data_IF_643048118575
#
_entry.id   IF_643048118575
#
_cell.length_a   1.000
_cell.length_b   1.000
_cell.length_c   1.000
_cell.angle_alpha   90.00
_cell.angle_beta   90.00
_cell.angle_gamma   90.00
#
_symmetry.space_group_name_H-M   'P 1'
#
loop_
_entity.id
_entity.type
_entity.pdbx_description
1 polymer ?
#
# COMPACT_ATOMS: atom_id res chain seq x y z
N UNK A 1 -10.82 10.33 -20.93
CA UNK A 1 -10.51 9.72 -19.75
C UNK A 1 -10.97 10.92 -18.75
N UNK A 2 -11.75 10.08 -17.68
CA UNK A 2 -12.16 11.06 -16.34
C UNK A 2 -10.86 11.67 -16.14
N UNK A 3 -10.80 13.07 -15.55
CA UNK A 3 -10.28 14.20 -15.13
C UNK A 3 -9.87 14.15 -13.59
N UNK A 4 -8.77 14.03 -12.98
CA UNK A 4 -8.38 14.11 -11.86
C UNK A 4 -8.07 15.13 -11.73
N UNK A 5 -8.68 15.67 -10.42
CA UNK A 5 -7.92 16.96 -10.03
C UNK A 5 -7.14 17.02 -8.62
N UNK A 6 -6.24 17.82 -8.28
CA UNK A 6 -6.24 17.93 -6.40
C UNK A 6 -5.93 19.43 -6.18
N UNK A 7 -6.01 19.86 -5.60
CA UNK A 7 -6.20 21.28 -4.81
C UNK A 7 -4.77 21.24 -3.54
N UNK A 8 -4.71 20.09 -3.03
CA UNK A 8 -3.62 19.69 -1.65
C UNK A 8 -3.01 19.10 -2.21
N UNK A 9 -1.59 18.81 -1.75
CA UNK A 9 -0.68 17.43 -2.04
C UNK A 9 -0.63 17.40 -0.06
N UNK A 10 -0.64 16.26 0.32
CA UNK A 10 -0.50 15.66 2.06
C UNK A 10 0.41 14.50 2.03
N UNK A 11 1.48 14.15 2.99
CA UNK A 11 1.71 12.83 3.16
C UNK A 11 0.98 11.86 3.46
N UNK A 12 0.86 10.82 3.12
CA UNK A 12 0.41 9.17 3.59
C UNK A 12 0.13 9.26 4.99
N UNK A 13 1.21 9.40 5.99
CA UNK A 13 1.51 9.36 7.71
C UNK A 13 0.64 10.43 7.73
N UNK A 14 -0.20 11.59 7.49
CA UNK A 14 -0.64 12.36 8.10
C UNK A 14 -2.11 12.05 8.36
N UNK A 15 -2.63 11.41 7.20
CA UNK A 15 -3.88 10.18 7.08
C UNK A 15 -4.31 9.25 8.13
N UNK A 16 -2.93 8.65 8.11
CA UNK A 16 -2.96 7.58 9.37
C UNK A 16 -2.92 7.98 10.80
N UNK A 17 -2.34 9.09 10.69
CA UNK A 17 -2.31 9.84 11.88
C UNK A 17 -3.94 10.61 12.40
N UNK A 18 -4.03 11.20 11.28
CA UNK A 18 -5.84 11.36 10.98
C UNK A 18 -6.44 10.50 11.77
N UNK A 19 -6.32 9.54 10.92
CA UNK A 19 -7.46 8.04 11.00
C UNK A 19 -6.98 7.28 12.80
N UNK A 20 -5.94 7.43 12.93
CA UNK A 20 -5.47 6.82 14.09
C UNK A 20 -6.32 7.18 15.23
N UNK A 21 -6.35 8.88 15.68
CA UNK A 21 -7.05 10.01 16.25
C UNK A 21 -8.81 9.66 16.51
N UNK A 22 -9.07 9.64 15.22
CA UNK A 22 -10.45 8.95 14.88
C UNK A 22 -11.11 7.80 15.94
N UNK A 23 -10.50 7.23 15.21
CA UNK A 23 -10.40 5.36 15.50
C UNK A 23 -10.57 5.26 17.12
N UNK A 24 -9.33 6.15 17.54
CA UNK A 24 -9.42 6.16 18.95
C UNK A 24 -10.72 6.76 19.73
N UNK A 25 -11.60 7.85 19.01
CA UNK A 25 -12.81 8.52 19.67
C UNK A 25 -13.71 7.27 19.21
N UNK A 26 -13.67 7.08 18.39
CA UNK A 26 -14.78 5.96 18.25
C UNK A 26 -14.92 4.26 18.85
N UNK A 27 -13.61 4.23 19.08
CA UNK A 27 -12.91 2.73 20.13
C UNK A 27 -12.22 2.94 21.03
N UNK A 28 -12.87 2.96 22.32
CA UNK A 28 -11.73 3.07 23.54
C UNK A 28 -10.77 1.93 23.71
N UNK A 29 -10.89 0.78 23.00
CA UNK A 29 -9.91 -0.32 22.83
C UNK A 29 -8.73 -0.24 22.22
N UNK A 30 -8.81 0.95 21.03
CA UNK A 30 -7.81 1.34 20.27
C UNK A 30 -6.91 2.06 21.18
N UNK A 31 -5.44 1.24 20.96
CA UNK A 31 -4.42 1.86 21.77
C UNK A 31 -3.25 1.66 20.39
N UNK A 32 -2.19 2.61 20.70
CA UNK A 32 -1.29 2.90 20.08
C UNK A 32 0.46 2.40 20.46
N UNK A 33 1.24 1.88 19.70
CA UNK A 33 2.43 1.68 20.30
C UNK A 33 3.54 2.11 19.17
N UNK A 34 4.37 2.68 19.57
CA UNK A 34 5.72 3.24 18.86
C UNK A 34 7.03 2.82 19.34
N UNK A 35 8.04 2.63 17.93
CA UNK A 35 9.45 2.13 18.32
C UNK A 35 10.79 3.76 18.10
N UNK A 36 10.26 4.56 18.97
CA UNK A 36 11.13 6.10 18.77
C UNK A 36 10.79 6.41 17.61
N UNK A 37 9.37 6.38 17.00
CA UNK A 37 9.32 6.99 16.23
C UNK A 37 7.85 7.99 15.98
N UNK A 38 7.45 8.63 17.16
CA UNK A 38 6.06 8.99 17.24
C UNK A 38 6.01 10.12 15.87
N UNK A 39 6.80 11.30 15.93
CA UNK A 39 6.66 12.37 14.81
C UNK A 39 6.79 11.95 13.53
N UNK A 40 7.53 11.13 13.02
CA UNK A 40 7.28 10.28 11.65
C UNK A 40 6.23 10.08 11.44
N UNK A 41 5.79 9.13 12.30
CA UNK A 41 4.30 8.58 12.16
C UNK A 41 2.93 9.41 12.74
N UNK A 42 3.49 10.41 12.58
CA UNK A 42 2.28 11.62 12.88
C UNK A 42 1.05 11.16 13.98
N UNK A 43 1.80 10.06 15.54
CA UNK A 43 1.07 9.94 16.34
C UNK A 43 0.89 11.08 17.73
N UNK A 44 1.13 12.04 17.58
CA UNK A 44 0.91 13.43 18.80
C UNK A 44 -0.49 13.82 19.10
N UNK A 45 -1.31 13.66 18.01
CA UNK A 45 -2.86 13.65 18.31
C UNK A 45 -3.50 13.08 18.74
N UNK A 46 -3.09 11.81 18.62
CA UNK A 46 -3.91 10.53 19.46
C UNK A 46 -2.93 10.42 21.05
N UNK A 47 -1.46 10.15 20.77
CA UNK A 47 -0.71 10.91 22.42
C UNK A 47 -1.48 11.76 23.22
N UNK A 48 -1.66 12.97 22.68
CA UNK A 48 -2.46 14.23 22.86
C UNK A 48 -3.90 13.61 23.73
N UNK A 49 -4.52 13.45 22.88
CA UNK A 49 -6.12 13.12 23.30
C UNK A 49 -5.94 12.01 23.81
N UNK A 50 -5.05 10.94 24.30
CA UNK A 50 -5.33 9.45 24.60
C UNK A 50 -4.31 9.03 25.63
N UNK A 51 -3.55 9.99 26.38
CA UNK A 51 -1.93 9.64 26.77
C UNK A 51 -2.04 8.52 27.34
N UNK A 52 -3.18 7.34 28.14
CA UNK A 52 -2.76 6.55 28.66
C UNK A 52 -3.23 5.31 27.87
N UNK A 53 -3.26 5.81 26.43
CA UNK A 53 -3.48 4.53 25.18
C UNK A 53 -2.52 4.10 24.77
N UNK A 54 -1.18 5.65 25.13
CA UNK A 54 -0.07 4.92 23.99
C UNK A 54 0.97 4.65 24.91
N UNK A 55 2.12 3.75 24.28
CA UNK A 55 2.96 2.78 25.03
C UNK A 55 3.87 3.33 23.95
N UNK A 56 4.91 3.97 24.18
CA UNK A 56 6.28 4.41 23.88
C UNK A 56 7.47 2.76 24.60
N UNK A 57 7.89 2.32 23.29
CA UNK A 57 8.71 0.74 23.38
C UNK A 57 10.18 1.24 23.47
N UNK A 58 10.61 2.14 22.98
CA UNK A 58 11.99 2.46 22.21
C UNK A 58 12.30 1.54 20.78
N UNK A 59 13.22 1.48 20.52
CA UNK A 59 13.87 0.89 19.39
C UNK A 59 13.34 -0.40 19.86
N UNK A 60 12.95 -1.21 20.08
CA UNK A 60 12.93 -2.60 20.09
C UNK A 60 11.41 -3.28 19.36
N UNK A 61 11.61 -3.05 18.38
CA UNK A 61 10.13 -3.60 17.27
C UNK A 61 9.76 -5.03 17.69
N UNK A 62 10.97 -5.75 17.85
CA UNK A 62 10.38 -7.16 18.60
C UNK A 62 9.68 -7.28 19.46
N UNK A 63 10.09 -6.35 20.63
CA UNK A 63 9.17 -6.32 22.05
C UNK A 63 7.85 -5.68 21.83
N UNK A 64 7.79 -5.09 20.78
CA UNK A 64 6.25 -4.15 20.52
C UNK A 64 5.47 -5.32 19.77
N UNK A 65 6.00 -5.86 19.11
CA UNK A 65 5.25 -7.05 18.18
C UNK A 65 4.84 -8.29 19.12
N UNK A 66 5.44 -8.35 20.05
CA UNK A 66 5.01 -9.15 21.40
C UNK A 66 3.69 -8.43 22.00
N UNK A 67 4.15 -7.34 22.68
CA UNK A 67 3.24 -6.59 23.37
C UNK A 67 1.94 -6.57 22.84
N UNK A 68 1.93 -6.06 21.56
CA UNK A 68 0.95 -5.97 20.94
C UNK A 68 -0.32 -7.18 20.79
N UNK A 69 0.31 -8.05 20.43
CA UNK A 69 -0.23 -9.46 20.65
C UNK A 69 -0.77 -9.63 21.44
N UNK A 70 -0.06 -9.53 22.96
CA UNK A 70 -0.63 -9.36 24.33
C UNK A 70 -1.87 -9.12 24.63
N UNK A 71 -1.61 -7.66 24.60
CA UNK A 71 -2.71 -6.43 24.08
C UNK A 71 -4.03 -7.32 23.50
N UNK A 72 -4.11 -7.67 22.76
CA UNK A 72 -5.53 -8.05 22.18
C UNK A 72 -5.92 -9.06 23.09
N UNK A 73 -5.09 -9.98 24.30
CA UNK A 73 -6.41 -11.03 24.93
C UNK A 73 -6.75 -10.33 25.51
N UNK A 74 -6.32 -9.09 26.27
CA UNK A 74 -7.25 -8.17 26.73
C UNK A 74 -8.32 -7.35 26.03
N UNK A 75 -8.86 -7.81 24.78
CA UNK A 75 -9.68 -7.37 24.22
C UNK A 75 -9.06 -5.75 23.24
N UNK A 76 -7.94 -5.42 23.48
CA UNK A 76 -7.66 -4.22 22.79
C UNK A 76 -7.64 -4.40 21.22
N UNK A 77 -6.90 -3.28 20.55
CA UNK A 77 -6.78 -3.36 19.33
C UNK A 77 -5.86 -2.28 18.92
N UNK A 78 -4.24 -2.83 19.01
CA UNK A 78 -3.56 -2.28 19.11
C UNK A 78 -2.90 -1.56 17.22
N UNK A 79 -2.71 -0.54 17.83
CA UNK A 79 -1.55 -0.10 16.31
C UNK A 79 -0.44 -0.23 17.23
N UNK A 80 0.89 -0.77 16.02
CA UNK A 80 2.16 -0.69 16.40
C UNK A 80 2.41 0.44 15.16
N UNK A 81 3.65 1.17 15.39
CA UNK A 81 4.15 2.30 14.75
C UNK A 81 5.44 2.36 14.21
N UNK A 82 6.24 1.90 13.50
CA UNK A 82 7.70 2.16 12.94
C UNK A 82 7.98 2.08 11.16
N UNK A 83 9.19 2.35 11.07
CA UNK A 83 9.30 2.69 9.49
C UNK A 83 9.21 1.00 9.26
N UNK A 84 8.70 0.43 7.77
CA UNK A 84 7.99 -0.39 7.24
C UNK A 84 9.05 -1.53 7.22
N UNK A 85 10.33 -1.13 6.98
CA UNK A 85 11.72 -2.24 7.11
C UNK A 85 11.24 -2.58 8.77
N UNK A 86 11.77 -1.53 9.18
CA UNK A 86 11.19 -2.39 10.88
C UNK A 86 10.41 -3.13 11.75
N UNK A 87 9.07 -2.76 10.55
CA UNK A 87 7.82 -3.32 11.18
C UNK A 87 7.52 -4.88 10.16
N UNK A 88 8.90 -5.07 9.41
CA UNK A 88 8.41 -5.93 8.30
C UNK A 88 9.83 -6.93 8.74
N UNK A 89 10.62 -7.16 8.15
CA UNK A 89 12.45 -7.71 7.99
C UNK A 89 12.87 -8.24 9.30
N UNK A 90 13.03 -6.70 10.18
CA UNK A 90 13.52 -7.35 11.51
C UNK A 90 12.66 -8.22 12.37
N UNK A 91 11.03 -7.86 12.32
CA UNK A 91 10.47 -8.88 13.45
C UNK A 91 9.58 -9.56 12.85
N UNK A 92 10.16 -10.25 11.70
CA UNK A 92 9.07 -11.25 10.57
C UNK A 92 9.24 -12.32 11.42
N UNK A 93 9.79 -13.09 12.33
CA UNK A 93 9.46 -14.12 13.25
C UNK A 93 8.42 -13.89 14.20
N UNK A 94 8.45 -12.57 15.06
CA UNK A 94 7.16 -12.09 16.00
C UNK A 94 5.94 -11.81 15.12
N UNK A 95 5.37 -11.44 14.15
CA UNK A 95 4.70 -10.75 13.19
C UNK A 95 4.20 -12.35 13.22
N UNK A 96 4.84 -13.62 12.38
CA UNK A 96 4.32 -14.60 12.33
C UNK A 96 3.59 -15.64 13.16
N UNK A 97 4.48 -15.45 14.33
CA UNK A 97 4.64 -16.73 15.72
C UNK A 97 3.50 -15.58 16.19
N UNK A 98 3.43 -14.66 16.92
CA UNK A 98 2.87 -14.22 17.87
C UNK A 98 1.59 -13.39 17.25
N UNK A 99 1.43 -13.24 15.89
CA UNK A 99 0.31 -11.92 15.86
C UNK A 99 -0.39 -13.34 14.79
N UNK A 100 0.18 -13.53 13.27
CA UNK A 100 -0.54 -14.37 12.43
C UNK A 100 -0.97 -15.55 12.55
N UNK A 101 -0.15 -16.32 12.86
CA UNK A 101 -0.32 -17.72 13.27
C UNK A 101 -1.29 -17.99 14.38
N UNK A 102 -1.24 -16.45 15.06
CA UNK A 102 -2.22 -16.64 16.54
C UNK A 102 -3.61 -15.87 16.54
N UNK A 103 -3.77 -15.91 15.49
CA UNK A 103 -5.36 -14.98 14.74
C UNK A 103 -5.31 -13.23 15.39
N UNK A 104 -4.03 -12.70 16.21
CA UNK A 104 -4.15 -11.60 16.95
C UNK A 104 -4.85 -10.38 15.92
N UNK A 105 -5.72 -9.43 16.26
CA UNK A 105 -6.10 -8.48 16.21
C UNK A 105 -5.25 -7.25 16.15
N UNK A 106 -4.00 -7.31 15.23
CA UNK A 106 -2.68 -6.40 15.43
C UNK A 106 -3.21 -5.91 14.31
N UNK A 107 -2.78 -4.07 14.39
CA UNK A 107 -2.51 -3.43 13.33
C UNK A 107 -1.27 -2.73 12.90
N UNK A 108 -0.74 -3.32 11.71
CA UNK A 108 1.32 -3.03 11.82
C UNK A 108 0.98 -1.99 10.73
N UNK A 109 1.33 -0.56 11.34
CA UNK A 109 1.24 1.01 10.48
C UNK A 109 3.19 0.97 10.21
N UNK A 110 2.94 0.50 8.82
CA UNK A 110 4.44 0.24 8.74
C UNK A 110 4.48 1.76 7.74
N UNK A 111 5.08 2.51 8.41
CA UNK A 111 5.52 4.15 7.64
C UNK A 111 7.00 4.09 6.41
N UNK A 112 6.92 5.08 5.90
CA UNK A 112 8.45 4.95 5.31
C UNK A 112 8.65 4.26 4.30
N UNK A 113 7.94 3.22 3.64
CA UNK A 113 8.08 1.80 2.61
C UNK A 113 8.30 2.40 1.03
N UNK A 114 8.68 1.67 0.68
CA UNK A 114 9.62 1.86 -0.68
C UNK A 114 10.88 2.92 -0.83
N UNK A 115 11.08 2.95 -1.85
CA UNK A 115 12.15 3.98 -2.18
C UNK A 115 11.93 5.24 -1.77
N UNK A 116 10.63 5.70 -1.49
CA UNK A 116 10.34 7.51 -1.26
C UNK A 116 10.44 7.69 0.31
N UNK A 117 11.22 6.58 0.93
CA UNK A 117 11.79 6.79 2.27
C UNK A 117 13.11 7.67 2.01
N UNK A 118 13.24 7.80 0.64
CA UNK A 118 14.40 8.75 0.19
C UNK A 118 15.95 8.87 0.69
N UNK A 119 16.67 9.44 1.32
CA UNK A 119 17.79 10.14 1.65
C UNK A 119 18.42 9.11 2.66
N UNK A 120 17.77 8.26 3.34
CA UNK A 120 18.22 6.86 4.61
C UNK A 120 18.75 6.35 3.80
N UNK A 121 18.20 5.84 2.61
CA UNK A 121 19.06 5.03 1.61
C UNK A 121 18.35 3.69 1.65
N UNK A 122 19.12 2.40 0.96
CA UNK A 122 18.68 0.98 1.43
C UNK A 122 18.76 0.08 2.23
N UNK A 123 19.00 0.96 3.75
CA UNK A 123 19.59 0.08 4.80
C UNK A 123 18.30 0.54 5.71
N UNK A 124 17.18 1.53 5.23
CA UNK A 124 16.29 2.17 5.93
C UNK A 124 14.92 1.94 4.89
N UNK A 125 15.08 2.38 3.41
CA UNK A 125 14.10 1.53 2.55
C UNK A 125 13.70 0.35 2.60
N UNK A 126 12.35 0.12 2.31
CA UNK A 126 12.35 -1.77 2.40
C UNK A 126 11.58 -1.49 0.80
N UNK A 127 11.86 -2.99 -0.04
CA UNK A 127 10.73 -3.15 -1.26
C UNK A 127 10.24 -4.81 -1.27
N UNK A 128 10.81 -5.15 -0.16
CA UNK A 128 10.31 -6.70 0.19
C UNK A 128 8.66 -6.88 0.90
N UNK A 129 8.50 -5.86 1.68
CA UNK A 129 7.79 -6.10 2.62
C UNK A 129 6.31 -6.64 2.17
N UNK A 130 5.71 -5.83 0.92
CA UNK A 130 4.22 -6.64 0.98
C UNK A 130 4.59 -8.00 0.09
N UNK A 131 5.68 -8.50 0.05
CA UNK A 131 5.74 -9.72 -0.39
C UNK A 131 6.12 -10.53 1.23
N UNK A 132 6.63 -10.02 2.04
CA UNK A 132 6.88 -10.92 3.36
C UNK A 132 5.70 -10.94 4.17
N UNK A 133 4.75 -10.02 4.01
CA UNK A 133 3.33 -9.79 4.96
C UNK A 133 2.20 -10.73 3.82
N UNK A 134 2.41 -10.78 2.76
CA UNK A 134 1.57 -11.16 2.34
C UNK A 134 1.93 -12.83 2.06
N UNK A 135 3.24 -13.63 2.62
CA UNK A 135 3.28 -14.76 2.67
C UNK A 135 2.00 -15.29 3.72
N UNK A 136 2.25 -14.46 5.21
CA UNK A 136 1.33 -14.86 5.74
C UNK A 136 0.29 -15.07 5.92
N UNK A 137 -0.79 -16.60 6.30
CA UNK A 137 -1.89 -16.76 6.31
C UNK A 137 -2.26 -15.53 6.98
N UNK A 138 -4.10 -15.55 7.21
CA UNK A 138 -4.63 -14.46 7.82
C UNK A 138 -4.22 -13.12 7.52
N UNK A 139 -3.23 -12.74 7.23
CA UNK A 139 -2.80 -11.27 6.88
C UNK A 139 -3.16 -10.42 5.94
N UNK A 140 -4.04 -10.00 6.47
CA UNK A 140 -4.39 -8.17 5.36
C UNK A 140 -3.50 -7.22 5.18
N UNK A 141 -3.04 -7.01 3.75
CA UNK A 141 -2.26 -6.40 3.08
C UNK A 141 -2.98 -5.12 2.59
N UNK A 142 -2.42 -4.17 3.25
CA UNK A 142 -3.24 -2.60 2.68
C UNK A 142 -2.28 -1.47 2.36
N UNK A 143 -2.58 -0.97 0.88
CA UNK A 143 -1.49 0.37 0.28
C UNK A 143 -2.47 0.78 -0.20
N UNK A 144 -2.60 1.91 0.45
CA UNK A 144 -3.39 3.09 0.12
C UNK A 144 -2.78 4.43 -0.63
N UNK A 145 -3.27 5.15 -1.76
CA UNK A 145 -2.85 5.98 -2.07
C UNK A 145 -2.46 7.46 -2.31
N UNK A 146 -2.95 7.55 -1.08
CA UNK A 146 -3.04 9.56 -0.84
C UNK A 146 -4.06 9.41 0.61
N UNK A 147 -3.79 10.55 0.97
CA UNK A 147 -4.16 11.41 2.34
C UNK A 147 -5.38 10.55 3.36
N UNK A 148 -6.63 11.14 2.17
CA UNK A 148 -8.00 10.99 1.93
C UNK A 148 -7.83 9.31 2.21
N UNK A 149 -7.58 8.29 1.13
CA UNK A 149 -7.55 7.02 1.34
C UNK A 149 -7.25 6.29 2.59
N UNK A 150 -5.69 6.60 3.13
CA UNK A 150 -5.09 6.38 3.94
C UNK A 150 -5.30 6.72 5.60
N UNK A 151 -6.52 7.67 5.76
CA UNK A 151 -7.37 7.72 7.21
C UNK A 151 -8.36 6.63 7.05
N UNK A 152 -9.40 6.46 5.68
CA UNK A 152 -10.25 5.59 5.52
C UNK A 152 -10.09 4.06 5.70
N UNK A 153 -8.68 3.64 5.24
CA UNK A 153 -7.84 2.89 5.50
C UNK A 153 -7.38 2.57 6.93
N UNK A 154 -7.02 3.29 7.76
CA UNK A 154 -6.59 2.93 9.02
C UNK A 154 -8.52 3.05 9.85
N UNK A 155 -9.25 3.81 9.62
CA UNK A 155 -10.76 4.06 10.30
C UNK A 155 -11.18 1.94 9.98
N UNK A 156 -11.30 1.94 8.42
CA UNK A 156 -11.86 0.32 7.96
C UNK A 156 -10.55 -0.85 9.05
N UNK A 157 -9.56 -0.94 8.89
CA UNK A 157 -8.03 -1.50 9.26
C UNK A 157 -8.94 -1.33 11.08
N UNK A 158 -9.50 -0.39 11.99
CA UNK A 158 -9.77 -0.53 13.49
C UNK A 158 -11.16 -1.14 13.59
N UNK A 159 -11.78 -1.41 12.57
CA UNK A 159 -13.19 -2.22 12.91
C UNK A 159 -13.13 -3.49 12.26
N UNK A 160 -11.77 -3.82 11.38
CA UNK A 160 -11.55 -5.06 10.76
C UNK A 160 -11.10 -6.17 12.11
N UNK A 161 -11.43 -7.36 11.99
CA UNK A 161 -10.81 -8.51 12.51
C UNK A 161 -9.45 -9.53 12.34
N UNK A 162 -8.50 -9.59 13.06
CA UNK A 162 -7.23 -10.11 12.25
C UNK A 162 -6.50 -9.00 12.32
N UNK A 163 -5.15 -9.56 12.04
CA UNK A 163 -3.80 -8.79 11.56
C UNK A 163 -4.06 -8.01 10.29
N UNK A 164 -3.41 -6.84 10.29
CA UNK A 164 -3.41 -6.01 9.18
C UNK A 164 -2.25 -5.41 8.84
N UNK A 165 -1.89 -5.51 7.66
CA UNK A 165 -0.30 -5.04 7.54
C UNK A 165 -0.88 -3.65 6.85
N UNK A 166 -0.84 -2.33 7.34
CA UNK A 166 -1.19 -1.09 6.74
C UNK A 166 0.35 -0.38 6.30
N UNK A 167 0.58 -0.14 5.00
CA UNK A 167 1.61 0.38 4.24
C UNK A 167 1.33 1.74 3.46
N UNK A 168 1.97 2.57 4.63
CA UNK A 168 2.21 4.00 3.68
C UNK A 168 3.91 4.69 3.38
N UNK A 169 3.90 6.09 2.39
CA UNK A 169 5.09 6.44 2.40
C UNK A 169 5.57 7.79 3.18
N UNK A 170 6.67 8.58 2.80
CA UNK A 170 7.04 9.41 4.02
C UNK A 170 6.58 10.79 2.77
N UNK A 171 6.56 10.76 1.42
CA UNK A 171 6.97 11.97 0.45
C UNK A 171 5.12 12.79 0.59
N UNK A 172 4.98 13.76 0.22
CA UNK A 172 3.90 14.41 0.29
C UNK A 172 3.16 13.91 -1.19
N UNK A 173 2.17 13.55 -1.24
CA UNK A 173 1.30 12.97 -2.44
C UNK A 173 0.17 13.66 -2.64
N UNK A 174 -0.24 14.00 -4.03
CA UNK A 174 -1.31 14.89 -4.79
C UNK A 174 -2.70 13.84 -3.78
N UNK A 175 -3.44 14.81 -3.34
CA UNK A 175 -4.93 14.03 -2.66
C UNK A 175 -5.89 14.64 -3.45
N UNK A 176 -6.55 13.04 -4.07
CA UNK A 176 -7.33 13.22 -5.57
C UNK A 176 -8.40 12.24 -5.24
N UNK A 177 -8.19 11.51 -4.02
CA UNK A 177 -9.64 10.64 -3.46
C UNK A 177 -10.46 11.58 -2.62
N UNK A 178 -11.91 11.06 -2.77
CA UNK A 178 -12.95 11.85 -2.02
C UNK A 178 -12.67 11.71 -0.37
N UNK A 179 -12.96 12.86 0.42
CA UNK A 179 -12.93 12.85 1.83
C UNK A 179 -13.48 12.28 2.49
N UNK A 180 -14.74 11.48 2.12
CA UNK A 180 -16.00 10.73 2.47
C UNK A 180 -15.81 9.36 1.91
N UNK A 181 -15.25 8.98 0.96
CA UNK A 181 -15.06 7.30 0.52
C UNK A 181 -15.30 6.41 1.29
N UNK A 182 -15.81 5.52 1.08
CA UNK A 182 -16.21 4.42 1.61
C UNK A 182 -14.96 3.73 1.40
N UNK A 183 -14.56 3.09 2.50
CA UNK A 183 -13.07 1.74 2.44
C UNK A 183 -13.47 0.59 2.82
N UNK A 184 -13.10 -0.07 1.37
CA UNK A 184 -14.12 -1.82 1.77
C UNK A 184 -12.84 -2.16 1.11
N UNK A 185 -12.11 -3.05 2.42
CA UNK A 185 -11.03 -4.07 2.58
C UNK A 185 -11.30 -5.11 1.12
N UNK A 186 -10.85 -5.75 0.36
CA UNK A 186 -10.75 -6.34 -0.28
C UNK A 186 -11.24 -6.05 -1.81
N UNK A 187 -11.94 -4.73 -2.05
CA UNK A 187 -12.71 -4.32 -3.17
C UNK A 187 -11.86 -3.32 -3.81
N UNK A 188 -11.48 -3.84 -5.43
CA UNK A 188 -10.73 -2.36 -5.79
C UNK A 188 -11.38 -1.19 -6.54
N UNK A 189 -10.70 -0.36 -6.54
CA UNK A 189 -11.85 1.01 -7.14
C UNK A 189 -11.30 1.33 -8.60
N UNK A 190 -12.49 1.35 -9.33
CA UNK A 190 -12.27 1.84 -10.73
C UNK A 190 -12.06 3.21 -10.40
N UNK A 191 -11.21 3.35 -11.41
CA UNK A 191 -10.65 5.01 -11.37
C UNK A 191 -11.09 5.45 -13.04
N UNK A 192 -10.91 4.67 -14.00
CA UNK A 192 -11.01 4.92 -15.46
C UNK A 192 -11.66 3.89 -15.70
N UNK A 193 -12.78 3.80 -16.49
CA UNK A 193 -13.12 2.63 -17.22
C UNK A 193 -12.47 2.85 -18.70
N UNK A 194 -12.41 1.63 -19.68
CA UNK A 194 -11.67 1.20 -20.17
C UNK A 194 -11.51 -0.02 -21.24
N UNK A 195 -10.98 -0.02 -22.38
CA UNK A 195 -11.31 -1.18 -23.18
C UNK A 195 -10.32 -1.97 -24.10
N UNK A 196 -9.04 -0.69 -24.35
CA UNK A 196 -7.55 -1.30 -24.70
C UNK A 196 -6.66 -2.05 -23.50
N UNK A 197 -6.37 -1.68 -22.54
CA UNK A 197 -5.26 -1.89 -21.48
C UNK A 197 -5.91 -1.82 -20.60
N UNK A 198 -5.72 -2.85 -19.54
CA UNK A 198 -5.67 -3.15 -18.11
C UNK A 198 -4.48 -1.93 -17.01
N UNK A 199 -4.27 -1.11 -16.65
CA UNK A 199 -3.70 -0.53 -15.76
C UNK A 199 -4.23 -1.09 -13.94
N UNK A 200 -3.35 -1.43 -13.10
CA UNK A 200 -3.57 -1.99 -11.95
C UNK A 200 -2.48 -1.60 -11.31
N UNK A 201 -2.28 -0.34 -10.18
CA UNK A 201 -1.91 0.02 -8.92
C UNK A 201 -2.08 0.09 -8.26
N UNK A 202 -0.88 0.36 -7.23
CA UNK A 202 -1.44 0.54 -5.80
C UNK A 202 -0.12 1.26 -5.33
N UNK A 203 -0.87 1.87 -3.79
CA UNK A 203 -0.26 3.07 -3.04
C UNK A 203 0.23 4.11 -3.94
N UNK A 204 1.68 5.03 -3.65
CA UNK A 204 2.12 6.28 -5.10
C UNK A 204 1.79 5.91 -6.49
N UNK A 205 1.72 4.80 -6.65
CA UNK A 205 1.92 4.66 -8.47
C UNK A 205 0.47 4.55 -8.94
N UNK A 206 -0.64 5.29 -8.22
CA UNK A 206 -1.77 5.25 -8.35
C UNK A 206 -1.71 6.80 -9.45
N UNK A 207 -1.19 7.79 -8.68
CA UNK A 207 -0.98 8.74 -9.53
C UNK A 207 -0.79 8.85 -10.97
N UNK A 208 0.52 8.44 -10.51
CA UNK A 208 1.18 8.37 -11.87
C UNK A 208 0.56 7.56 -12.89
N UNK A 209 -0.35 6.53 -12.59
CA UNK A 209 -0.90 5.16 -13.18
C UNK A 209 -2.00 6.39 -14.18
N UNK A 210 -2.74 7.46 -13.46
CA UNK A 210 -3.61 8.30 -14.08
C UNK A 210 -2.97 9.00 -14.54
N UNK A 211 -1.98 9.66 -14.48
CA UNK A 211 -0.94 10.76 -15.47
C UNK A 211 -0.81 9.79 -16.75
N UNK A 212 -0.17 8.11 -16.72
CA UNK A 212 -0.18 7.81 -17.66
C UNK A 212 -1.18 7.62 -18.48
N UNK A 213 -2.63 7.36 -17.98
CA UNK A 213 -4.10 7.55 -18.66
C UNK A 213 -4.12 8.61 -19.80
N UNK A 214 -4.37 9.84 -18.88
CA UNK A 214 -3.98 11.08 -19.39
C UNK A 214 -3.44 11.13 -20.94
N UNK A 215 -1.85 10.74 -20.97
CA UNK A 215 -1.00 10.53 -21.94
C UNK A 215 -1.49 9.30 -22.93
N UNK A 216 -2.22 8.31 -22.64
CA UNK A 216 -2.55 6.94 -23.22
C UNK A 216 -3.18 8.04 -23.99
N UNK A 217 -4.64 8.18 -23.93
CA UNK A 217 -5.35 9.06 -24.18
C UNK A 217 -5.01 9.94 -26.00
N UNK A 218 -4.05 10.82 -25.32
CA UNK A 218 -3.95 11.15 -26.19
C UNK A 218 -3.03 10.56 -27.60
N UNK A 219 -2.38 9.30 -27.05
CA UNK A 219 -2.22 8.28 -28.30
C UNK A 219 -3.11 7.47 -28.54
N UNK A 220 -4.57 7.63 -28.46
CA UNK A 220 -5.73 6.67 -28.75
C UNK A 220 -5.39 6.02 -27.96
N UNK A 221 -5.36 5.19 -26.96
CA UNK A 221 -4.83 4.28 -26.40
C UNK A 221 -5.93 4.55 -25.09
N UNK A 222 -7.10 3.87 -25.24
CA UNK A 222 -8.16 3.66 -23.90
C UNK A 222 -8.31 2.71 -22.96
N UNK A 223 -7.48 3.29 -21.61
CA UNK A 223 -6.81 2.66 -20.82
C UNK A 223 -8.05 2.28 -19.67
N UNK A 224 -7.87 0.90 -18.81
CA UNK A 224 -8.62 1.58 -17.83
C UNK A 224 -7.86 0.82 -16.39
N UNK A 225 -7.79 1.99 -15.83
CA UNK A 225 -7.18 2.27 -14.57
C UNK A 225 -8.12 1.79 -13.30
N UNK A 226 -7.17 1.07 -12.13
CA UNK A 226 -7.87 0.37 -11.27
C UNK A 226 -6.67 0.76 -10.22
N UNK A 227 -7.19 0.79 -8.88
CA UNK A 227 -6.42 1.30 -7.87
C UNK A 227 -6.90 0.03 -7.00
N UNK A 228 -5.54 -1.25 -6.45
CA UNK A 228 -5.67 -1.95 -6.03
C UNK A 228 -4.77 -1.54 -4.51
N UNK A 229 -5.91 -0.95 -3.39
CA UNK A 229 -5.46 -0.44 -2.53
C UNK A 229 -5.77 -2.02 -1.28
N UNK A 230 -5.87 -3.01 -1.79
CA UNK A 230 -5.79 -3.97 -0.93
C UNK A 230 -5.09 -5.25 -1.73
N UNK A 231 -3.95 -5.46 -1.24
CA UNK A 231 -3.20 -6.40 -2.14
C UNK A 231 -3.59 -7.83 -1.51
N UNK A 232 -3.44 -7.99 -0.62
CA UNK A 232 -4.34 -9.04 0.53
C UNK A 232 -5.56 -8.72 1.24
N UNK A 233 -6.51 -9.64 0.73
CA UNK A 233 -7.16 -10.08 -0.21
C UNK A 233 -7.31 -9.09 -1.29
N UNK A 234 -6.94 -9.71 -2.47
CA UNK A 234 -7.08 -9.42 -3.98
C UNK A 234 -8.55 -9.16 -4.24
N UNK A 235 -9.35 -8.26 -4.84
CA UNK A 235 -10.00 -8.00 -6.42
C UNK A 235 -9.70 -9.16 -7.32
N UNK A 236 -9.98 -10.33 -6.95
CA UNK A 236 -9.85 -11.20 -8.00
C UNK A 236 -10.89 -10.98 -9.09
N UNK A 237 -11.90 -10.88 -8.42
CA UNK A 237 -13.63 -10.42 -9.90
C UNK A 237 -13.19 -9.36 -10.61
N UNK A 238 -12.75 -8.25 -9.97
CA UNK A 238 -12.37 -7.30 -10.51
C UNK A 238 -11.02 -6.80 -11.57
N UNK A 239 -10.19 -7.87 -11.21
CA UNK A 239 -9.46 -7.95 -12.01
C UNK A 239 -9.55 -8.67 -13.20
N UNK A 240 -9.85 -9.99 -13.42
CA UNK A 240 -10.48 -10.78 -14.02
C UNK A 240 -11.20 -10.06 -14.74
N UNK A 241 -12.50 -9.53 -14.34
CA UNK A 241 -13.47 -8.75 -15.32
C UNK A 241 -13.02 -7.38 -16.33
N UNK A 242 -12.04 -6.61 -15.76
CA UNK A 242 -11.24 -6.09 -16.63
C UNK A 242 -10.33 -6.62 -17.40
N UNK A 243 -9.47 -7.49 -16.91
CA UNK A 243 -8.81 -8.44 -17.85
C UNK A 243 -9.17 -8.97 -19.39
N UNK A 244 -10.50 -9.61 -19.19
CA UNK A 244 -11.16 -10.45 -20.04
C UNK A 244 -11.87 -9.35 -20.99
N UNK A 245 -11.98 -8.02 -20.77
CA UNK A 245 -12.28 -7.63 -21.60
C UNK A 245 -11.10 -6.25 -22.28
N UNK A 246 -10.03 -6.44 -21.36
CA UNK A 246 -8.92 -5.74 -22.20
C UNK A 246 -7.96 -6.45 -22.98
N UNK A 247 -7.83 -7.53 -22.56
CA UNK A 247 -7.07 -8.85 -22.76
C UNK A 247 -5.29 -8.19 -22.66
N UNK A 248 -5.01 -7.62 -21.80
CA UNK A 248 -3.89 -7.32 -21.70
C UNK A 248 -3.50 -6.64 -20.22
N UNK A 249 -2.52 -6.95 -19.51
CA UNK A 249 -2.57 -6.02 -18.05
C UNK A 249 -0.98 -4.91 -18.03
N UNK A 250 -1.35 -3.99 -17.23
CA UNK A 250 0.32 -3.37 -16.84
C UNK A 250 0.00 -3.26 -14.90
N UNK A 251 0.86 -3.88 -14.43
CA UNK A 251 0.62 -3.66 -12.72
C UNK A 251 1.72 -2.51 -12.27
N UNK A 252 1.85 -1.67 -11.98
CA UNK A 252 2.22 -0.46 -10.98
C UNK A 252 2.36 -0.39 -9.60
N UNK A 253 3.40 -0.50 -9.14
CA UNK A 253 3.65 -0.61 -7.70
C UNK A 253 5.08 -0.43 -7.12
N UNK A 254 5.41 0.44 -5.94
CA UNK A 254 6.44 1.06 -5.29
C UNK A 254 7.25 -0.37 -4.68
N UNK A 255 7.28 -1.35 -5.04
CA UNK A 255 8.29 -2.73 -4.20
C UNK A 255 8.91 -3.11 -5.30
N UNK A 256 9.67 -4.12 -5.23
CA UNK A 256 10.24 -4.96 -5.93
C UNK A 256 9.63 -6.02 -6.58
N UNK A 257 9.69 -6.11 -8.18
CA UNK A 257 9.15 -7.27 -8.83
C UNK A 257 8.52 -8.82 -8.65
N UNK A 258 9.31 -8.89 -8.03
CA UNK A 258 9.27 -10.21 -7.35
C UNK A 258 8.44 -10.01 -5.78
N UNK A 259 7.05 -10.66 -5.79
CA UNK A 259 6.46 -10.70 -4.21
C UNK A 259 5.43 -9.70 -4.45
N UNK A 260 5.22 -8.80 -5.21
CA UNK A 260 4.60 -7.45 -5.09
C UNK A 260 3.00 -7.76 -5.88
N UNK A 261 2.40 -6.91 -5.91
CA UNK A 261 1.24 -7.05 -6.76
C UNK A 261 0.95 -7.39 -7.94
N UNK A 262 2.08 -7.36 -8.92
CA UNK A 262 2.33 -8.07 -10.22
C UNK A 262 2.25 -9.42 -9.83
N UNK A 263 3.06 -10.18 -9.03
CA UNK A 263 2.83 -11.35 -8.58
C UNK A 263 1.67 -11.94 -8.62
N UNK A 264 0.79 -11.52 -7.12
CA UNK A 264 -0.61 -11.84 -6.92
C UNK A 264 -1.32 -11.94 -8.21
N UNK A 265 -0.87 -11.10 -9.35
CA UNK A 265 -1.70 -10.93 -10.40
C UNK A 265 -1.70 -11.85 -11.53
N UNK A 266 -0.34 -11.65 -11.47
CA UNK A 266 0.06 -13.13 -12.64
C UNK A 266 -0.76 -14.58 -12.07
N UNK A 267 -0.01 -14.40 -10.49
CA UNK A 267 -0.39 -16.39 -10.50
C UNK A 267 -2.35 -16.30 -10.50
N UNK A 268 -3.04 -15.17 -10.44
CA UNK A 268 -4.65 -15.42 -10.50
C UNK A 268 -4.57 -15.86 -11.97
N UNK A 269 -3.68 -14.84 -13.12
CA UNK A 269 -4.14 -14.62 -14.48
C UNK A 269 -3.41 -15.89 -15.07
N UNK A 270 -2.33 -16.73 -14.53
CA UNK A 270 -1.93 -18.19 -14.97
C UNK A 270 -2.90 -19.24 -14.83
N UNK A 271 -3.72 -19.17 -13.84
CA UNK A 271 -4.98 -19.74 -13.02
C UNK A 271 -6.13 -19.79 -13.99
N UNK A 272 -6.78 -18.60 -14.40
CA UNK A 272 -7.77 -18.36 -14.52
C UNK A 272 -7.83 -17.63 -15.42
N UNK A 273 -7.06 -16.93 -16.44
CA UNK A 273 -6.78 -16.15 -17.68
C UNK A 273 -5.62 -15.89 -17.99
N UNK A 274 -5.15 -16.77 -18.38
CA UNK A 274 -3.67 -16.30 -19.21
C UNK A 274 -3.86 -15.63 -20.20
N UNK A 275 -2.94 -14.46 -19.32
CA UNK A 275 -2.91 -12.85 -20.20
C UNK A 275 -1.52 -12.63 -20.49
N UNK A 276 -1.21 -11.62 -21.11
CA UNK A 276 -0.32 -10.94 -21.34
C UNK A 276 -0.22 -9.56 -20.45
N UNK A 277 1.01 -9.82 -19.21
CA UNK A 277 1.18 -8.71 -18.48
C UNK A 277 3.10 -8.29 -18.57
N UNK A 278 2.48 -7.07 -18.01
CA UNK A 278 3.77 -6.05 -18.08
C UNK A 278 4.06 -5.32 -16.54
N UNK A 279 5.07 -5.32 -16.25
CA UNK A 279 5.63 -4.72 -14.45
C UNK A 279 5.79 -3.78 -14.68
N UNK A 280 5.56 -2.62 -13.99
CA UNK A 280 6.16 -1.16 -13.36
C UNK A 280 6.41 -1.32 -12.27
N UNK A 281 8.24 -1.71 -12.05
CA UNK A 281 8.22 -2.46 -10.27
C UNK A 281 9.91 -1.87 -10.28
N UNK A 282 10.51 -2.35 -8.53
CA UNK A 282 12.21 -1.98 -9.00
C UNK A 282 12.42 -3.40 -9.67
N UNK A 283 13.31 -3.80 -10.27
CA UNK A 283 13.42 -5.01 -11.33
C UNK A 283 14.60 -5.42 -10.52
N UNK A 284 14.69 -6.21 -9.68
CA UNK A 284 15.54 -7.18 -8.46
C UNK A 284 16.68 -6.43 -7.99
N UNK A 285 17.02 -5.57 -7.64
CA UNK A 285 17.74 -4.50 -6.81
C UNK A 285 17.32 -3.64 -5.36
N UNK A 286 18.19 -3.57 -4.38
CA UNK A 286 18.19 -2.40 -3.42
C UNK A 286 18.27 -0.93 -4.12
N UNK A 287 17.38 -0.20 -3.46
CA UNK A 287 17.19 1.14 -3.02
C UNK A 287 19.13 1.86 -2.56
N UNK A 288 18.97 3.16 -2.75
CA UNK A 288 19.84 3.80 -2.52
C UNK A 288 19.61 5.06 -2.15
N UNK A 289 20.52 5.89 -1.80
CA UNK A 289 20.16 7.28 -1.10
C UNK A 289 19.78 8.18 -2.21
N UNK A 290 18.82 9.06 -1.82
CA UNK A 290 18.20 10.28 -3.11
C UNK A 290 17.18 11.12 -2.49
N UNK A 291 16.54 12.16 -3.28
CA UNK A 291 15.65 12.47 -3.54
C UNK A 291 14.36 11.49 -3.96
N UNK A 292 13.45 11.62 -3.30
CA UNK A 292 12.36 10.50 -3.33
C UNK A 292 12.00 10.54 -4.80
N UNK A 293 11.75 12.02 -5.71
CA UNK A 293 11.33 12.02 -7.24
C UNK A 293 12.54 11.22 -7.89
N UNK A 294 13.68 11.71 -7.56
CA UNK A 294 14.68 11.38 -8.52
C UNK A 294 15.25 9.74 -8.73
N UNK A 295 14.33 9.31 -7.28
CA UNK A 295 14.82 7.69 -7.27
C UNK A 295 13.26 7.53 -7.86
N UNK A 296 12.31 8.16 -7.74
CA UNK A 296 11.15 7.49 -8.50
C UNK A 296 11.48 7.11 -9.78
N UNK A 297 12.40 8.26 -10.56
CA UNK A 297 12.48 8.53 -12.23
C UNK A 297 13.40 7.30 -12.69
N UNK A 298 14.13 7.22 -11.51
CA UNK A 298 15.46 6.09 -12.25
C UNK A 298 15.32 4.83 -11.57
N UNK A 299 14.68 4.55 -11.22
CA UNK A 299 14.15 3.47 -10.95
C UNK A 299 12.82 2.86 -11.77
N UNK A 300 12.56 4.03 -12.68
CA UNK A 300 11.20 3.74 -13.67
C UNK A 300 9.89 3.27 -13.17
N UNK A 301 9.59 4.68 -11.61
CA UNK A 301 8.31 3.96 -11.57
C UNK A 301 7.28 6.02 -11.58
N UNK A 302 7.46 5.99 -12.64
CA UNK A 302 6.46 7.00 -13.14
C UNK A 302 5.71 6.54 -14.53
N UNK A 303 4.81 7.76 -14.57
CA UNK A 303 3.75 8.15 -15.89
C UNK A 303 4.81 7.26 -16.76
N UNK A 304 5.56 7.71 -17.39
CA UNK A 304 6.64 7.56 -18.90
C UNK A 304 6.75 6.03 -18.78
N UNK A 305 7.07 5.57 -17.56
CA UNK A 305 7.61 4.17 -17.83
C UNK A 305 5.88 3.35 -17.88
N UNK A 306 4.73 3.44 -17.15
CA UNK A 306 3.42 2.90 -17.32
C UNK A 306 3.24 2.77 -18.54
N UNK A 307 3.10 4.29 -19.33
CA UNK A 307 3.20 4.81 -20.48
C UNK A 307 3.65 3.19 -21.65
N UNK A 308 5.32 3.47 -21.33
CA UNK A 308 6.21 2.25 -22.49
C UNK A 308 5.52 1.00 -22.20
N UNK A 309 5.26 0.60 -21.13
CA UNK A 309 4.84 -0.70 -20.57
C UNK A 309 3.78 -1.27 -21.03
N UNK A 310 2.92 -0.53 -21.78
CA UNK A 310 1.33 -0.06 -21.95
C UNK A 310 1.64 -0.76 -23.53
N UNK A 311 2.82 0.02 -24.03
CA UNK A 311 2.87 0.06 -25.74
C UNK A 311 3.61 -1.80 -25.47
N UNK A 312 4.54 -1.69 -24.60
CA UNK A 312 5.15 -3.06 -25.15
C UNK A 312 4.41 -4.30 -25.05
N UNK A 313 3.13 -4.23 -23.68
CA UNK A 313 2.05 -5.26 -23.86
C UNK A 313 1.14 -5.68 -24.75
N UNK A 314 0.86 -4.08 -25.29
CA UNK A 314 -0.40 -4.36 -26.28
C UNK A 314 0.53 -5.06 -27.42
N UNK A 315 1.82 -4.71 -27.65
CA UNK A 315 2.17 -5.41 -28.94
C UNK A 315 2.69 -6.92 -28.72
N UNK A 316 2.73 -7.42 -27.46
CA UNK A 316 2.78 -8.76 -27.10
C UNK A 316 1.36 -9.33 -26.83
N UNK A 317 0.01 -8.57 -26.98
CA UNK A 317 -1.14 -9.04 -27.01
C UNK A 317 -1.50 -9.01 -28.74
N UNK A 318 -0.77 -8.56 -29.93
CA UNK A 318 -1.20 -8.75 -30.85
C UNK A 318 -0.39 -10.19 -31.80
N UNK A 319 0.53 -11.07 -30.73
CA UNK A 319 1.61 -11.62 -31.17
C UNK A 319 0.78 -13.43 -30.79
N UNK A 320 -0.31 -13.23 -29.42
CA UNK A 320 -1.14 -14.01 -29.05
C UNK A 320 -2.70 -14.48 -30.06
#
# INVERSE_FOLDING_TARGET
MKKYTYTESKDTRSGFGAGLLEAGKEDENVVALCADLIGSLKMNDFIKAFPERFFQIGIAEANMMGIAAGLTIGGKIPFTGTFANFSTGRVYDQIRQSIAYSDKNVKIAASHAGLTLGEDGATHQILEDIGLMKMLPGMTVINPCDYNQTKAATLAAAKHKGPVYLRFGRPVVPVFTPEDQEFVIGEAVMLNPGTTVTILATGHLVWEAICAGEELETLGIDAEIINIHTIKPLDEKAVLTSVAKTGCVVTAEEHNRIGGLGDSVAQLLAKQLPTPQEYVAVNDSFGESGPPSALMDKYGLNADAIVAAVLRVLKRKEVI
#
